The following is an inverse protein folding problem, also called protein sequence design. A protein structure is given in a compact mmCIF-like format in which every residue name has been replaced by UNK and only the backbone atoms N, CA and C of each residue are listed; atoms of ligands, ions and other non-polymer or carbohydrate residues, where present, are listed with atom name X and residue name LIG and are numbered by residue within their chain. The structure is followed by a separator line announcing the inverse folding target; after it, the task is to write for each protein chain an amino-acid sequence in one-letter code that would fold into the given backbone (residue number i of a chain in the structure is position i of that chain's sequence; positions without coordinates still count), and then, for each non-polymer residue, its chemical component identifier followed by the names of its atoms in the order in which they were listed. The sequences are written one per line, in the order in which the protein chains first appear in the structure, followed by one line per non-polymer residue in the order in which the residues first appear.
data_IF_014274508375
#
_entry.id   IF_014274508375
#
_cell.length_a   1.000
_cell.length_b   1.000
_cell.length_c   1.000
_cell.angle_alpha   90.00
_cell.angle_beta   90.00
_cell.angle_gamma   90.00
#
_symmetry.space_group_name_H-M   'P 1'
#
loop_
_entity.id
_entity.type
_entity.pdbx_description
1 polymer ?
#
# COMPACT_ATOMS: atom_id res chain seq x y z
N UNK A 1 15.38 -9.65 -5.39
CA UNK A 1 14.78 -9.91 -6.57
C UNK A 1 13.29 -10.68 -6.80
N UNK A 2 13.55 -11.92 -5.93
CA UNK A 2 12.10 -12.41 -5.57
C UNK A 2 10.90 -11.75 -4.60
N UNK A 3 11.36 -11.10 -3.61
CA UNK A 3 10.62 -10.04 -3.10
C UNK A 3 9.59 -9.05 -3.71
N UNK A 4 11.07 -8.07 -4.64
CA UNK A 4 10.37 -7.01 -5.59
C UNK A 4 9.48 -8.04 -6.75
N UNK A 5 9.52 -9.01 -6.97
CA UNK A 5 8.53 -9.46 -7.80
C UNK A 5 6.93 -9.30 -6.93
N UNK A 6 7.04 -9.64 -5.88
CA UNK A 6 5.55 -10.08 -4.74
C UNK A 6 5.07 -8.69 -4.82
N UNK A 7 5.99 -7.55 -5.16
CA UNK A 7 5.57 -6.36 -4.54
C UNK A 7 4.92 -5.34 -5.44
N UNK A 8 5.68 -5.68 -7.13
CA UNK A 8 4.88 -5.61 -8.30
C UNK A 8 4.10 -6.08 -8.81
N UNK A 9 3.50 -6.98 -8.23
CA UNK A 9 2.19 -8.08 -7.99
C UNK A 9 1.05 -7.59 -7.13
N UNK A 10 1.51 -6.44 -6.52
CA UNK A 10 0.79 -6.18 -5.62
C UNK A 10 -0.85 -5.30 -5.85
N UNK A 11 -0.25 -4.49 -7.19
CA UNK A 11 -1.95 -3.37 -7.49
C UNK A 11 -2.61 -5.31 -8.36
N UNK A 12 -1.71 -6.43 -8.88
CA UNK A 12 -2.31 -7.85 -9.42
C UNK A 12 -3.05 -8.40 -8.66
N UNK A 13 -2.54 -8.21 -7.43
CA UNK A 13 -3.08 -9.05 -6.30
C UNK A 13 -3.75 -8.73 -5.23
N UNK A 14 -4.01 -7.08 -5.73
CA UNK A 14 -5.08 -6.40 -4.24
C UNK A 14 -6.05 -6.22 -5.80
N UNK A 15 -6.34 -7.44 -6.58
CA UNK A 15 -7.97 -7.80 -6.54
C UNK A 15 -8.45 -8.49 -5.00
N UNK A 16 -9.50 -7.95 -4.74
CA UNK A 16 -10.47 -8.08 -3.84
C UNK A 16 -10.72 -8.99 -3.19
N UNK A 17 -9.39 -10.01 -3.14
CA UNK A 17 -9.78 -11.43 -2.63
C UNK A 17 -8.55 -11.56 -1.01
N UNK A 18 -9.15 -12.51 -0.23
CA UNK A 18 -8.59 -12.99 0.78
C UNK A 18 -7.48 -13.87 0.58
N UNK A 19 -6.46 -13.78 0.17
CA UNK A 19 -5.59 -14.81 0.25
C UNK A 19 -4.89 -15.38 1.54
N UNK A 20 -5.68 -16.75 1.70
CA UNK A 20 -5.42 -17.23 2.80
C UNK A 20 -3.73 -18.42 2.15
N UNK A 21 -3.36 -18.37 3.28
CA UNK A 21 -2.04 -18.49 2.95
C UNK A 21 -1.72 -20.45 1.90
N UNK A 22 -1.67 -20.37 1.14
CA UNK A 22 -1.88 -21.27 -0.18
C UNK A 22 -1.08 -22.51 0.42
N UNK A 23 0.17 -22.23 1.55
CA UNK A 23 0.81 -22.97 1.79
C UNK A 23 0.56 -24.01 2.89
N UNK A 24 -0.49 -23.73 3.16
CA UNK A 24 -1.48 -24.34 5.01
C UNK A 24 -2.47 -25.61 4.02
N UNK A 25 -2.36 -26.76 4.11
CA UNK A 25 -2.83 -27.46 4.24
C UNK A 25 -4.09 -27.37 5.12
N UNK A 26 -5.50 -27.51 5.18
CA UNK A 26 -6.31 -27.69 6.24
C UNK A 26 -5.90 -28.75 7.28
N UNK A 27 -5.36 -28.33 8.37
CA UNK A 27 -5.37 -29.58 9.15
C UNK A 27 -6.86 -30.21 9.45
N UNK A 28 -6.71 -31.67 10.21
CA UNK A 28 -8.01 -32.38 10.73
C UNK A 28 -8.74 -32.74 9.52
N UNK A 29 -8.87 -32.96 8.14
CA UNK A 29 -9.46 -32.50 6.95
C UNK A 29 -10.29 -33.74 6.81
N UNK A 30 -9.26 -35.10 7.26
CA UNK A 30 -9.70 -36.37 7.16
C UNK A 30 -11.09 -36.56 8.28
N UNK A 31 -10.55 -36.16 9.27
CA UNK A 31 -11.54 -36.30 10.50
C UNK A 31 -12.26 -35.95 10.55
N UNK A 32 -12.39 -34.58 10.29
CA UNK A 32 -13.87 -33.33 10.02
C UNK A 32 -14.34 -34.17 8.96
N UNK A 33 -14.39 -34.78 7.58
CA UNK A 33 -15.01 -35.36 7.03
C UNK A 33 -15.52 -36.44 7.49
N UNK A 34 -14.77 -37.07 7.75
CA UNK A 34 -15.61 -38.68 8.77
C UNK A 34 -16.72 -38.09 9.51
N UNK A 35 -16.07 -37.28 10.74
CA UNK A 35 -16.60 -37.11 11.88
C UNK A 35 -18.25 -36.63 11.93
N UNK A 36 -17.41 -35.06 10.96
CA UNK A 36 -18.99 -33.88 10.83
C UNK A 36 -19.79 -34.49 9.22
N UNK A 37 -20.00 -35.46 8.69
CA UNK A 37 -20.22 -35.96 7.41
C UNK A 37 -21.52 -35.07 6.95
N UNK A 38 -22.51 -35.00 7.75
CA UNK A 38 -24.01 -34.77 7.44
C UNK A 38 -23.62 -33.29 7.20
N UNK A 39 -22.99 -32.58 8.15
CA UNK A 39 -22.71 -31.07 7.85
C UNK A 39 -22.43 -30.73 6.84
N UNK A 40 -21.45 -31.60 6.70
CA UNK A 40 -20.06 -31.12 5.61
C UNK A 40 -20.80 -31.68 4.23
N UNK A 41 -22.15 -32.37 4.43
CA UNK A 41 -22.45 -32.67 3.35
C UNK A 41 -23.51 -31.55 2.90
N UNK A 42 -24.48 -30.81 3.78
CA UNK A 42 -25.29 -29.86 3.98
C UNK A 42 -24.94 -28.88 3.52
N UNK A 43 -23.60 -28.15 4.15
CA UNK A 43 -22.48 -27.29 3.49
C UNK A 43 -22.20 -27.25 1.98
N UNK A 44 -22.35 -28.53 1.39
CA UNK A 44 -21.16 -28.52 0.06
C UNK A 44 -22.79 -28.54 -1.03
N UNK A 45 -23.73 -29.23 -0.54
CA UNK A 45 -24.91 -29.29 -1.38
C UNK A 45 -25.56 -27.53 -1.42
N UNK A 46 -25.15 -26.97 -0.60
CA UNK A 46 -25.34 -25.33 -0.54
C UNK A 46 -24.24 -24.54 -1.43
N UNK A 47 -23.02 -25.16 -1.22
CA UNK A 47 -22.24 -24.51 -2.04
C UNK A 47 -21.85 -24.49 -3.78
N UNK A 48 -22.61 -25.78 -3.98
CA UNK A 48 -23.12 -26.47 -5.44
C UNK A 48 -23.67 -25.14 -6.01
N UNK A 49 -24.67 -24.75 -4.88
CA UNK A 49 -25.45 -23.96 -5.85
C UNK A 49 -25.43 -21.96 -5.45
N UNK A 50 -24.11 -22.11 -5.44
CA UNK A 50 -23.27 -20.70 -5.52
C UNK A 50 -22.85 -20.32 -6.86
N UNK A 51 -23.57 -19.71 -7.51
CA UNK A 51 -23.28 -19.51 -8.89
C UNK A 51 -21.67 -18.47 -8.67
N UNK A 52 -20.50 -19.00 -8.88
CA UNK A 52 -19.31 -18.25 -8.86
C UNK A 52 -19.01 -17.09 -10.04
N UNK A 53 -19.98 -16.56 -10.51
CA UNK A 53 -20.05 -15.26 -11.52
C UNK A 53 -20.27 -14.59 -10.38
N UNK A 54 -21.30 -14.34 -9.45
CA UNK A 54 -21.69 -13.19 -8.75
C UNK A 54 -21.27 -13.38 -7.86
N UNK A 55 -21.75 -12.80 -6.45
CA UNK A 55 -21.75 -12.67 -4.99
C UNK A 55 -22.69 -13.55 -4.82
N UNK A 56 -23.27 -14.42 -3.84
CA UNK A 56 -24.58 -15.02 -3.39
C UNK A 56 -25.30 -13.73 -2.64
N UNK A 57 -26.42 -13.61 -3.28
CA UNK A 57 -27.48 -12.76 -2.51
C UNK A 57 -27.90 -13.60 -0.65
N UNK A 58 -28.35 -12.25 0.14
CA UNK A 58 -28.30 -12.57 1.56
C UNK A 58 -28.65 -14.06 2.17
N UNK A 59 -29.86 -14.02 1.46
CA UNK A 59 -30.16 -15.56 1.78
C UNK A 59 -29.47 -16.89 1.49
N UNK A 60 -29.34 -16.85 0.61
CA UNK A 60 -27.97 -17.89 0.23
C UNK A 60 -26.84 -17.74 1.04
N UNK A 61 -26.39 -16.73 0.77
CA UNK A 61 -25.02 -16.37 1.71
C UNK A 61 -25.52 -16.66 3.33
N UNK A 62 -26.69 -16.52 3.81
CA UNK A 62 -27.02 -17.21 5.59
C UNK A 62 -26.75 -18.18 5.38
N UNK A 63 -27.77 -18.94 4.70
CA UNK A 63 -28.11 -20.52 4.56
C UNK A 63 -26.49 -20.98 4.74
N UNK A 64 -25.54 -20.75 3.82
CA UNK A 64 -24.14 -21.23 3.59
C UNK A 64 -23.23 -20.86 5.07
N UNK A 65 -23.58 -19.40 5.37
CA UNK A 65 -22.91 -19.39 6.38
C UNK A 65 -23.06 -20.02 7.91
N UNK A 66 -24.55 -20.03 8.18
CA UNK A 66 -25.37 -20.99 9.22
C UNK A 66 -24.25 -22.89 9.26
N UNK A 67 -24.27 -22.98 7.64
CA UNK A 67 -23.66 -24.50 7.36
C UNK A 67 -22.98 -24.74 7.98
N UNK A 68 -21.87 -23.95 7.62
CA UNK A 68 -20.03 -23.96 8.02
C UNK A 68 -20.55 -23.53 9.22
N UNK A 69 -21.75 -22.75 9.86
CA UNK A 69 -20.82 -22.22 11.54
C UNK A 69 -21.61 -23.83 12.29
N UNK A 70 -22.45 -24.55 11.92
CA UNK A 70 -22.62 -26.22 12.34
C UNK A 70 -21.47 -27.19 11.86
N UNK A 71 -20.75 -26.97 10.77
CA UNK A 71 -19.84 -27.59 10.40
C UNK A 71 -18.40 -27.69 12.08
N UNK A 72 -18.12 -26.38 11.97
CA UNK A 72 -17.18 -25.36 12.81
C UNK A 72 -17.26 -25.82 14.39
N UNK A 73 -18.74 -25.99 14.65
CA UNK A 73 -18.93 -26.61 15.85
C UNK A 73 -19.21 -28.42 16.02
N UNK A 74 -18.65 -28.69 15.26
CA UNK A 74 -18.76 -30.21 14.98
C UNK A 74 -17.40 -30.39 14.94
N UNK A 75 -16.14 -29.78 14.44
CA UNK A 75 -15.27 -29.84 14.19
C UNK A 75 -14.66 -29.40 15.81
N UNK A 76 -14.74 -28.44 16.19
CA UNK A 76 -14.42 -27.60 17.59
C UNK A 76 -14.19 -28.84 18.31
N UNK A 77 -15.24 -30.11 18.13
CA UNK A 77 -15.41 -31.21 19.25
C UNK A 77 -14.43 -32.02 19.19
N UNK A 78 -13.32 -32.27 17.58
CA UNK A 78 -12.20 -33.51 17.20
C UNK A 78 -10.98 -32.84 18.29
N UNK A 79 -10.88 -34.28 18.78
CA UNK A 79 -9.34 -34.16 19.43
C UNK A 79 -8.35 -33.46 18.50
N UNK A 80 -8.30 -33.63 17.14
CA UNK A 80 -7.05 -33.28 16.32
C UNK A 80 -6.98 -31.72 16.59
N UNK A 81 -7.95 -31.43 16.64
CA UNK A 81 -8.55 -29.64 17.04
C UNK A 81 -8.13 -29.22 18.39
N UNK A 82 -7.61 -30.01 19.08
CA UNK A 82 -7.05 -29.15 20.77
C UNK A 82 -5.60 -28.81 20.41
N UNK A 83 -5.76 -27.34 21.18
CA UNK A 83 -4.72 -27.06 21.15
C UNK A 83 -4.76 -25.66 19.97
N UNK A 84 -5.76 -25.89 18.94
CA UNK A 84 -5.55 -25.03 17.70
C UNK A 84 -6.55 -23.62 17.53
N UNK A 85 -5.85 -23.22 16.98
CA UNK A 85 -6.70 -21.50 17.27
C UNK A 85 -7.91 -21.85 16.52
N UNK A 86 -9.14 -21.03 16.40
CA UNK A 86 -9.93 -20.72 15.98
C UNK A 86 -10.08 -20.51 14.52
N UNK A 87 -9.14 -19.74 13.92
CA UNK A 87 -8.64 -19.43 12.09
C UNK A 87 -8.35 -21.73 11.76
N UNK A 88 -7.76 -22.03 12.57
CA UNK A 88 -7.56 -23.20 11.53
C UNK A 88 -8.62 -24.50 11.53
N UNK A 89 -9.84 -24.19 12.71
CA UNK A 89 -11.09 -24.71 12.94
C UNK A 89 -11.85 -24.03 10.94
N UNK A 90 -12.14 -22.87 11.19
CA UNK A 90 -12.37 -21.90 10.20
C UNK A 90 -11.55 -22.80 8.91
N UNK A 91 -10.64 -22.71 8.80
CA UNK A 91 -9.78 -23.21 7.68
C UNK A 91 -10.19 -24.89 6.73
N UNK A 92 -10.32 -25.48 7.66
CA UNK A 92 -10.94 -26.57 7.62
C UNK A 92 -12.58 -26.91 7.57
N UNK A 93 -13.19 -26.33 7.80
CA UNK A 93 -14.72 -26.04 8.24
C UNK A 93 -15.27 -25.40 6.88
N UNK A 94 -14.56 -24.20 6.21
CA UNK A 94 -15.37 -23.34 6.23
C UNK A 94 -14.48 -22.95 4.61
N UNK A 95 -15.36 -22.49 3.26
CA UNK A 95 -14.99 -21.50 2.07
C UNK A 95 -15.09 -20.51 1.89
N UNK A 96 -13.91 -20.11 1.47
CA UNK A 96 -14.09 -18.27 1.21
C UNK A 96 -15.47 -17.64 0.33
N UNK A 97 -16.43 -18.09 0.46
CA UNK A 97 -17.63 -17.79 -0.12
C UNK A 97 -17.63 -16.10 -0.37
N UNK A 98 -17.85 -15.79 0.57
CA UNK A 98 -17.74 -13.87 0.62
C UNK A 98 -16.60 -12.87 1.10
N UNK A 99 -15.37 -13.82 0.91
CA UNK A 99 -14.28 -13.22 0.70
C UNK A 99 -13.66 -13.63 -0.80
N UNK A 100 -14.11 -14.35 -1.77
CA UNK A 100 -13.73 -15.01 -3.02
C UNK A 100 -13.72 -13.43 -3.96
N UNK A 101 -12.85 -13.61 -4.64
CA UNK A 101 -13.42 -12.67 -5.91
C UNK A 101 -14.50 -12.96 -7.15
N UNK A 102 -15.78 -12.26 -6.86
CA UNK A 102 -16.55 -12.21 -8.32
C UNK A 102 -16.28 -11.38 -9.22
N UNK A 103 -17.00 -11.91 -10.37
CA UNK A 103 -17.25 -9.96 -11.37
C UNK A 103 -17.58 -9.60 -11.06
N UNK A 104 -18.45 -9.36 -10.18
CA UNK A 104 -18.95 -8.14 -9.70
C UNK A 104 -17.91 -6.99 -8.89
N UNK A 105 -17.33 -7.48 -8.10
CA UNK A 105 -16.39 -7.13 -7.52
C UNK A 105 -15.21 -6.54 -8.24
N UNK A 106 -15.04 -6.61 -9.47
CA UNK A 106 -14.46 -5.71 -10.68
C UNK A 106 -15.28 -4.27 -11.02
N UNK A 107 -16.25 -4.56 -11.14
CA UNK A 107 -17.04 -3.00 -11.28
C UNK A 107 -17.04 -2.35 -9.88
N UNK A 108 -17.51 -2.89 -9.05
CA UNK A 108 -17.32 -2.16 -7.62
C UNK A 108 -16.14 -1.46 -7.81
N UNK A 109 -15.21 -2.26 -7.85
CA UNK A 109 -13.36 -1.57 -7.80
C UNK A 109 -13.63 -0.51 -8.72
N UNK A 110 -13.69 -0.57 -10.07
CA UNK A 110 -14.08 0.46 -10.95
C UNK A 110 -14.60 1.50 -10.52
N UNK A 111 -15.60 1.83 -9.83
CA UNK A 111 -16.78 2.18 -9.47
C UNK A 111 -15.82 3.36 -8.29
N UNK A 112 -15.63 2.70 -7.28
CA UNK A 112 -14.37 3.16 -6.16
C UNK A 112 -13.55 3.87 -6.92
N UNK A 113 -12.56 3.41 -7.60
CA UNK A 113 -11.93 4.22 -8.39
C UNK A 113 -12.03 5.95 -9.17
N UNK A 114 -13.43 5.54 -9.40
CA UNK A 114 -13.92 6.99 -10.14
C UNK A 114 -14.80 7.56 -9.05
N UNK A 115 -14.87 7.15 -8.01
CA UNK A 115 -15.21 7.54 -6.52
C UNK A 115 -13.79 8.84 -6.09
N UNK A 116 -13.04 7.91 -5.73
CA UNK A 116 -11.56 8.53 -5.33
C UNK A 116 -10.64 9.67 -6.36
N UNK A 117 -11.28 9.38 -7.40
CA UNK A 117 -10.23 9.94 -8.87
C UNK A 117 -11.20 11.74 -8.74
N UNK A 118 -12.30 12.13 -8.10
CA UNK A 118 -13.51 13.37 -8.27
C UNK A 118 -13.55 13.39 -9.42
N UNK A 119 -13.76 12.28 -10.35
CA UNK A 119 -14.37 12.49 -12.08
C UNK A 119 -15.96 12.44 -11.88
N UNK A 120 -16.42 12.47 -10.95
CA UNK A 120 -18.00 12.64 -11.01
C UNK A 120 -18.47 13.50 -9.73
N UNK A 121 -19.25 14.26 -10.41
CA UNK A 121 -19.95 15.57 -9.72
C UNK A 121 -20.28 15.37 -8.21
N UNK A 122 -21.27 13.70 -8.17
CA UNK A 122 -21.92 13.69 -7.38
C UNK A 122 -21.39 12.65 -6.26
N UNK A 123 -19.11 13.48 -6.20
CA UNK A 123 -18.62 12.71 -5.20
C UNK A 123 -17.91 14.21 -5.07
N UNK A 124 -18.66 15.71 -5.39
CA UNK A 124 -18.51 17.00 -4.67
C UNK A 124 -18.78 17.19 -3.41
N UNK A 125 -20.02 16.84 -3.17
CA UNK A 125 -20.02 16.98 -1.54
C UNK A 125 -19.41 16.13 -0.54
N UNK A 126 -18.26 15.08 -0.98
CA UNK A 126 -17.75 14.35 -0.53
C UNK A 126 -16.17 14.86 -0.78
N UNK A 127 -15.89 15.73 0.33
CA UNK A 127 -14.56 16.11 -0.02
C UNK A 127 -13.19 15.01 0.22
N UNK A 128 -13.27 14.47 -0.39
CA UNK A 128 -12.01 13.02 -0.40
C UNK A 128 -10.45 13.74 -0.39
N UNK A 129 -10.52 15.05 -1.30
CA UNK A 129 -9.27 15.68 -1.21
C UNK A 129 -10.39 17.39 -1.35
N UNK A 130 -9.63 18.21 -0.72
CA UNK A 130 -10.32 19.39 -0.46
C UNK A 130 -8.96 20.36 -1.56
N UNK A 131 -9.64 21.09 -2.74
CA UNK A 131 -8.96 21.89 -3.49
C UNK A 131 -9.82 23.16 -2.67
N UNK A 132 -9.12 24.07 -2.37
CA UNK A 132 -9.43 25.48 -1.86
C UNK A 132 -9.78 25.65 -0.33
N UNK A 133 -9.35 26.72 0.09
CA UNK A 133 -9.57 27.54 1.30
C UNK A 133 -9.52 27.06 2.48
N UNK A 134 -9.16 26.03 3.61
CA UNK A 134 -9.32 25.69 5.28
C UNK A 134 -7.87 26.02 5.05
N UNK A 135 -8.02 26.39 6.60
CA UNK A 135 -6.68 26.33 7.42
C UNK A 135 -6.01 25.31 8.02
N UNK A 136 -5.05 24.98 7.94
CA UNK A 136 -4.10 24.04 8.59
C UNK A 136 -4.46 23.50 9.67
N UNK A 137 -5.52 23.65 10.13
CA UNK A 137 -5.12 22.97 11.85
C UNK A 137 -6.77 22.87 11.74
N UNK A 138 -7.61 22.87 10.80
CA UNK A 138 -8.85 22.27 10.52
C UNK A 138 -9.08 20.74 9.95
N UNK A 139 -8.02 21.00 8.83
CA UNK A 139 -7.74 19.69 8.31
C UNK A 139 -7.86 17.94 8.89
N UNK A 140 -7.00 18.29 10.49
CA UNK A 140 -6.50 17.03 11.29
C UNK A 140 -7.66 16.41 11.83
N UNK A 141 -9.20 17.29 11.83
CA UNK A 141 -10.31 16.06 12.25
C UNK A 141 -11.37 15.68 11.36
N UNK A 142 -11.33 16.31 9.88
CA UNK A 142 -12.66 16.15 8.59
C UNK A 142 -12.20 14.87 8.34
N UNK A 143 -10.69 14.43 8.42
CA UNK A 143 -10.46 12.84 7.55
C UNK A 143 -10.61 11.77 8.69
N UNK A 144 -11.22 11.50 9.65
CA UNK A 144 -11.64 10.48 10.48
C UNK A 144 -12.65 9.79 9.80
N UNK A 145 -13.52 10.73 9.02
CA UNK A 145 -14.83 10.47 8.13
C UNK A 145 -14.26 10.09 6.75
N UNK A 146 -13.61 9.90 6.13
CA UNK A 146 -13.33 9.42 4.56
C UNK A 146 -12.76 8.13 4.22
N UNK A 147 -12.90 7.28 5.08
CA UNK A 147 -12.77 5.86 4.05
C UNK A 147 -14.66 5.09 4.76
N UNK A 148 -14.90 5.47 6.02
CA UNK A 148 -16.53 5.18 6.18
C UNK A 148 -17.58 6.50 5.17
N UNK A 149 -16.79 7.32 4.90
CA UNK A 149 -17.78 7.97 3.88
C UNK A 149 -17.96 7.05 2.28
N UNK A 150 -17.36 6.35 1.61
CA UNK A 150 -17.43 5.94 1.25
C UNK A 150 -18.42 4.95 1.25
N UNK A 151 -18.87 4.04 2.27
CA UNK A 151 -19.38 2.68 2.79
C UNK A 151 -21.20 3.56 2.81
N UNK A 152 -21.17 4.89 2.66
CA UNK A 152 -22.19 5.56 3.36
C UNK A 152 -22.59 6.22 2.31
N UNK A 153 -21.42 6.45 1.17
CA UNK A 153 -22.39 7.02 -0.09
C UNK A 153 -22.89 5.80 -1.24
N UNK A 154 -22.07 5.04 -1.15
CA UNK A 154 -23.22 3.36 -1.50
C UNK A 154 -24.25 3.65 -0.94
N UNK A 155 -24.82 3.34 -0.04
CA UNK A 155 -25.90 4.10 0.62
C UNK A 155 -27.06 5.13 0.40
N UNK A 156 -26.25 6.05 0.50
CA UNK A 156 -26.81 7.67 0.12
C UNK A 156 -26.71 7.85 -1.27
N UNK A 157 -25.92 7.55 -2.18
CA UNK A 157 -26.34 7.90 -3.07
C UNK A 157 -26.20 7.04 -4.44
N UNK A 158 -27.42 6.22 -4.33
CA UNK A 158 -27.64 5.13 -5.41
C UNK A 158 -27.78 5.33 -6.85
N UNK A 159 -27.86 6.51 -7.17
CA UNK A 159 -28.11 6.72 -8.51
C UNK A 159 -26.91 7.53 -9.03
N UNK A 160 -26.15 8.02 -8.42
CA UNK A 160 -25.03 8.21 -8.45
C UNK A 160 -24.06 7.09 -9.02
N UNK A 161 -24.39 6.42 -8.24
CA UNK A 161 -23.07 5.31 -8.23
C UNK A 161 -23.69 4.16 -9.58
N UNK A 162 -25.10 3.82 -9.60
CA UNK A 162 -25.72 3.26 -10.82
C UNK A 162 -25.04 4.14 -11.96
N UNK A 163 -25.05 5.13 -12.07
CA UNK A 163 -24.74 6.25 -13.31
C UNK A 163 -22.95 6.05 -13.48
N UNK A 164 -22.13 5.90 -12.83
CA UNK A 164 -21.01 5.35 -13.00
C UNK A 164 -21.02 4.23 -12.90
N UNK A 165 -21.55 3.53 -12.62
CA UNK A 165 -21.23 1.62 -13.03
C UNK A 165 -22.05 1.65 -14.41
N UNK A 166 -23.18 2.14 -14.86
CA UNK A 166 -23.38 2.46 -16.41
C UNK A 166 -22.39 2.25 -16.99
N UNK A 167 -21.46 3.34 -16.91
CA UNK A 167 -20.27 3.92 -18.12
C UNK A 167 -19.10 2.90 -17.34
N UNK A 168 -19.05 1.72 -16.49
CA UNK A 168 -17.81 1.81 -16.42
C UNK A 168 -17.58 -0.25 -15.99
N UNK A 169 -18.91 -0.61 -15.78
CA UNK A 169 -19.24 -2.12 -15.56
C UNK A 169 -19.25 -2.58 -16.59
N UNK A 170 -19.29 -4.25 -17.19
CA UNK A 170 -19.72 -5.09 -17.66
C UNK A 170 -21.64 -5.19 -17.68
N UNK A 171 -21.91 -5.28 -19.21
CA UNK A 171 -23.00 -5.41 -19.10
C UNK A 171 -24.16 -6.13 -18.23
N UNK A 172 -23.22 -7.55 -17.84
CA UNK A 172 -23.85 -8.47 -17.29
C UNK A 172 -23.99 -8.31 -15.20
N UNK A 173 -22.52 -7.64 -15.08
CA UNK A 173 -22.61 -6.91 -14.31
C UNK A 173 -23.02 -5.62 -13.21
N UNK A 174 -23.24 -4.99 -14.37
CA UNK A 174 -23.98 -3.85 -14.30
C UNK A 174 -25.30 -4.42 -13.81
N UNK A 175 -26.01 -5.05 -14.63
CA UNK A 175 -27.55 -5.49 -14.38
C UNK A 175 -27.87 -6.10 -13.19
N UNK A 176 -26.78 -6.77 -12.53
CA UNK A 176 -26.51 -7.49 -11.23
C UNK A 176 -26.95 -6.43 -10.24
N UNK A 177 -25.76 -5.44 -10.32
CA UNK A 177 -25.55 -4.37 -9.46
C UNK A 177 -27.24 -3.65 -9.32
N UNK A 178 -27.60 -3.78 -10.55
CA UNK A 178 -28.96 -2.36 -10.27
C UNK A 178 -29.82 -3.35 -9.97
N UNK A 179 -30.02 -4.58 -10.50
CA UNK A 179 -30.98 -5.44 -9.82
C UNK A 179 -31.45 -5.57 -8.46
N UNK A 180 -29.80 -5.98 -7.99
CA UNK A 180 -29.79 -6.23 -6.53
C UNK A 180 -29.07 -5.08 -5.34
N UNK A 181 -28.72 -4.08 -5.81
CA UNK A 181 -28.27 -2.55 -5.43
C UNK A 181 -28.24 -2.47 -3.48
N UNK A 182 -29.84 -2.48 -3.34
CA UNK A 182 -29.76 -2.63 -1.86
C UNK A 182 -29.50 -3.60 -0.98
N UNK A 183 -29.62 -4.86 -1.32
CA UNK A 183 -29.36 -6.35 -0.56
C UNK A 183 -27.79 -6.06 -0.39
N UNK A 184 -27.13 -5.97 -2.06
CA UNK A 184 -25.83 -5.67 -1.93
C UNK A 184 -25.27 -4.89 -1.29
N UNK A 185 -25.49 -3.81 -1.33
CA UNK A 185 -24.89 -2.38 -0.87
C UNK A 185 -24.61 -2.72 0.51
N UNK A 186 -25.95 -3.53 1.55
CA UNK A 186 -26.54 -3.83 2.83
C UNK A 186 -25.45 -4.64 2.89
N UNK A 187 -25.31 -5.96 2.29
CA UNK A 187 -24.14 -7.16 2.59
C UNK A 187 -22.31 -6.45 2.58
N UNK A 188 -22.34 -5.60 1.48
CA UNK A 188 -20.78 -5.33 1.38
C UNK A 188 -20.40 -4.20 2.42
N UNK A 189 -21.34 -3.82 3.17
CA UNK A 189 -21.11 -2.54 3.90
C UNK A 189 -21.44 -2.54 5.34
N UNK A 190 -22.13 -3.75 6.03
CA UNK A 190 -22.75 -3.88 7.09
C UNK A 190 -21.73 -4.76 7.80
N UNK A 191 -21.09 -4.45 8.66
CA UNK A 191 -20.37 -5.43 9.39
C UNK A 191 -20.58 -5.89 10.61
N UNK A 192 -20.48 -7.37 10.64
CA UNK A 192 -21.46 -8.28 11.73
C UNK A 192 -20.04 -8.09 12.95
N UNK A 193 -21.06 -7.97 14.40
CA UNK A 193 -20.25 -7.64 15.52
C UNK A 193 -19.83 -8.83 15.94
N UNK A 194 -20.19 -9.77 15.41
CA UNK A 194 -18.81 -11.26 16.02
C UNK A 194 -17.93 -11.49 14.86
N UNK A 195 -16.90 -12.20 16.15
CA UNK A 195 -15.51 -12.54 14.80
C UNK A 195 -15.63 -13.59 14.03
N UNK A 196 -17.03 -14.58 14.57
CA UNK A 196 -16.86 -15.51 13.42
C UNK A 196 -17.27 -15.32 12.31
N UNK A 197 -18.40 -14.49 12.76
CA UNK A 197 -19.10 -13.70 11.34
C UNK A 197 -18.52 -12.90 10.57
N UNK A 198 -17.34 -12.47 11.01
CA UNK A 198 -16.46 -11.44 10.56
C UNK A 198 -15.14 -12.10 9.36
N UNK A 199 -15.21 -13.91 9.46
CA UNK A 199 -14.17 -13.69 9.00
C UNK A 199 -14.36 -14.17 7.22
N UNK A 200 -15.47 -14.49 6.99
CA UNK A 200 -16.11 -14.67 5.69
C UNK A 200 -17.03 -13.57 5.09
N UNK A 201 -17.23 -12.42 6.01
CA UNK A 201 -18.05 -11.51 5.74
C UNK A 201 -17.71 -10.32 4.37
N UNK A 202 -18.51 -9.90 3.56
CA UNK A 202 -17.93 -9.25 2.30
C UNK A 202 -17.50 -8.15 2.35
N UNK A 203 -17.85 -7.37 3.57
CA UNK A 203 -17.74 -6.58 3.96
C UNK A 203 -15.89 -6.01 4.57
N UNK A 204 -15.10 -7.43 4.64
CA UNK A 204 -14.07 -7.35 5.07
C UNK A 204 -13.26 -7.07 3.73
N UNK A 205 -13.90 -7.70 2.43
CA UNK A 205 -13.57 -7.83 1.39
C UNK A 205 -13.68 -6.29 0.86
N UNK A 206 -14.76 -5.78 0.59
CA UNK A 206 -15.03 -4.61 0.60
C UNK A 206 -14.21 -3.67 0.77
N UNK A 207 -13.89 -3.94 2.56
CA UNK A 207 -12.78 -2.81 3.10
C UNK A 207 -11.19 -2.79 2.27
N UNK A 208 -10.78 -4.03 1.78
CA UNK A 208 -9.70 -4.22 1.45
C UNK A 208 -9.72 -3.58 0.11
N UNK A 209 -10.83 -3.24 -0.33
CA UNK A 209 -11.28 -2.90 -2.35
C UNK A 209 -10.92 -1.41 -2.32
N UNK A 210 -11.54 -0.63 -1.51
CA UNK A 210 -11.34 0.76 -1.12
C UNK A 210 -9.89 0.79 -0.67
N UNK A 211 -9.37 0.39 0.17
CA UNK A 211 -7.39 0.12 0.44
C UNK A 211 -7.15 -0.01 -0.37
N UNK A 212 -7.23 -1.11 -1.69
CA UNK A 212 -6.52 -1.50 -2.53
C UNK A 212 -6.20 -0.18 -3.85
N UNK A 213 -7.80 0.73 -4.12
CA UNK A 213 -7.60 1.69 -4.74
C UNK A 213 -7.43 2.73 -4.16
N UNK A 214 -7.41 2.86 -2.49
CA UNK A 214 -6.41 4.14 -2.71
C UNK A 214 -4.76 4.03 -2.49
N UNK A 215 -4.32 2.88 -2.05
CA UNK A 215 -3.28 2.18 -2.58
C UNK A 215 -2.68 2.40 -3.96
N UNK A 216 -3.52 1.97 -5.16
CA UNK A 216 -3.10 2.12 -6.57
C UNK A 216 -3.16 3.98 -7.13
N UNK A 217 -4.26 4.83 -6.20
CA UNK A 217 -3.93 5.79 -6.80
C UNK A 217 -2.82 6.47 -6.06
N UNK A 218 -2.39 6.65 -4.65
CA UNK A 218 -1.43 6.93 -4.19
C UNK A 218 -0.15 6.02 -4.92
N UNK A 219 -0.02 5.00 -5.42
CA UNK A 219 1.18 4.79 -6.38
C UNK A 219 1.59 5.55 -7.90
N UNK A 220 0.52 5.72 -8.39
CA UNK A 220 -0.01 6.05 -9.43
C UNK A 220 0.37 7.69 -9.51
N UNK A 221 -0.17 8.41 -8.51
CA UNK A 221 -0.12 10.10 -8.20
C UNK A 221 1.68 10.07 -8.07
N UNK A 222 2.25 8.99 -6.93
CA UNK A 222 3.29 9.24 -6.17
C UNK A 222 4.92 8.91 -7.98
N UNK A 223 4.35 7.71 -8.99
CA UNK A 223 5.29 7.74 -9.72
C UNK A 223 5.10 8.82 -10.96
N UNK A 224 4.23 10.00 -10.73
CA UNK A 224 4.34 10.87 -11.79
C UNK A 224 4.86 12.25 -10.91
N UNK A 225 5.52 12.16 -9.52
CA UNK A 225 5.98 12.97 -9.29
C UNK A 225 7.50 13.35 -9.58
N UNK A 226 8.27 13.74 -10.12
CA UNK A 226 9.77 13.88 -10.10
C UNK A 226 10.30 14.02 -8.71
N UNK A 227 11.54 13.23 -8.48
CA UNK A 227 12.61 12.81 -7.47
C UNK A 227 12.94 14.72 -6.90
N UNK A 228 13.02 15.40 -8.26
CA UNK A 228 13.50 16.48 -8.06
C UNK A 228 12.60 17.68 -7.92
N UNK A 229 11.50 17.16 -7.85
CA UNK A 229 10.26 18.35 -7.66
C UNK A 229 9.57 18.31 -6.23
N UNK A 230 10.54 17.55 -5.53
CA UNK A 230 9.87 17.69 -4.16
C UNK A 230 10.44 18.43 -3.24
N UNK A 231 9.20 19.72 -3.45
CA UNK A 231 9.53 21.11 -1.91
C UNK A 231 8.38 21.09 -1.48
N UNK A 232 8.43 21.71 -0.41
CA UNK A 232 7.04 22.34 0.28
C UNK A 232 5.68 22.95 -0.37
N UNK A 233 5.92 23.15 -1.46
CA UNK A 233 4.83 24.12 -2.26
C UNK A 233 4.57 23.35 -3.16
N UNK A 234 5.03 21.96 -3.27
CA UNK A 234 4.76 21.40 -4.21
C UNK A 234 2.97 20.44 -3.80
N UNK A 235 2.02 21.28 -4.90
CA UNK A 235 0.86 20.53 -4.40
C UNK A 235 0.83 18.87 -4.60
N UNK A 236 1.16 18.29 -5.78
CA UNK A 236 1.13 17.04 -6.26
C UNK A 236 1.73 16.18 -5.00
N UNK A 237 3.05 16.67 -4.26
CA UNK A 237 3.56 16.17 -3.25
C UNK A 237 2.53 15.94 -2.09
N UNK A 238 2.09 17.23 -1.76
CA UNK A 238 1.10 17.37 -0.46
C UNK A 238 -0.02 16.24 -0.93
N UNK A 239 -0.75 16.20 -1.80
CA UNK A 239 -1.95 15.51 -2.25
C UNK A 239 -1.26 14.06 -1.73
N UNK A 240 -0.11 13.83 -2.58
CA UNK A 240 0.21 11.93 -2.42
C UNK A 240 0.67 11.77 -0.67
N UNK A 241 0.51 12.60 0.25
CA UNK A 241 1.41 12.54 1.52
C UNK A 241 0.05 12.51 2.42
N UNK A 242 -1.47 13.47 2.00
CA UNK A 242 -2.80 13.10 2.70
C UNK A 242 -3.25 11.50 1.78
N UNK A 243 -3.16 11.37 0.71
CA UNK A 243 -3.44 10.06 0.36
C UNK A 243 -2.87 8.68 1.07
N UNK A 244 -1.27 9.12 1.73
CA UNK A 244 -0.48 7.89 2.53
C UNK A 244 -1.25 7.86 3.82
N UNK A 245 -1.56 9.21 4.63
CA UNK A 245 -2.61 9.29 5.79
C UNK A 245 -3.70 8.30 5.44
N UNK A 246 -4.02 9.03 4.37
CA UNK A 246 -5.35 7.81 4.74
C UNK A 246 -5.70 6.21 4.38
N UNK A 247 -4.36 6.08 3.39
CA UNK A 247 -4.40 4.47 3.37
C UNK A 247 -3.46 4.27 4.40
N UNK A 248 -2.74 4.98 5.64
CA UNK A 248 -2.03 4.27 6.85
C UNK A 248 -3.64 3.47 7.51
N UNK A 249 -4.87 3.98 7.42
CA UNK A 249 -5.96 4.10 8.09
C UNK A 249 -6.00 2.06 7.82
N UNK A 250 -5.97 1.69 6.29
CA UNK A 250 -5.81 0.35 6.01
C UNK A 250 -4.82 -0.61 6.58
N UNK A 251 -4.21 -0.32 7.16
CA UNK A 251 -3.20 -0.97 8.04
C UNK A 251 -3.53 -0.83 9.55
N UNK A 252 -4.48 -0.27 10.28
CA UNK A 252 -4.84 -0.25 11.47
C UNK A 252 -6.05 -1.44 12.33
N UNK A 253 -6.36 -1.58 10.93
CA UNK A 253 -7.65 -3.28 10.95
C UNK A 253 -6.66 -4.12 10.82
N UNK A 254 -6.73 -5.57 11.74
CA UNK A 254 -5.94 -6.48 11.23
C UNK A 254 -6.59 -7.45 9.83
N UNK A 255 -5.34 -7.11 9.11
CA UNK A 255 -5.64 -8.01 7.70
C UNK A 255 -4.97 -9.30 8.38
N UNK A 256 -5.81 -10.33 8.07
CA UNK A 256 -5.40 -11.94 8.32
C UNK A 256 -4.32 -12.31 7.17
N UNK A 257 -3.13 -11.30 6.83
CA UNK A 257 -2.26 -11.71 6.17
C UNK A 257 -0.67 -11.27 6.87
N UNK A 258 -0.18 -12.36 7.28
CA UNK A 258 1.01 -12.46 8.36
C UNK A 258 1.89 -12.10 7.24
N UNK A 259 2.95 -11.02 8.04
CA UNK A 259 3.96 -10.58 6.56
C UNK A 259 3.56 -9.53 5.85
N UNK A 260 2.18 -9.10 5.14
CA UNK A 260 2.04 -8.08 4.33
C UNK A 260 1.77 -6.54 5.71
N UNK A 261 1.24 -7.15 6.95
CA UNK A 261 1.29 -5.81 8.06
C UNK A 261 2.52 -5.36 7.44
N UNK A 262 3.66 -5.81 8.66
CA UNK A 262 5.21 -5.64 8.63
C UNK A 262 5.36 -4.64 7.59
N UNK A 263 5.11 -4.54 6.75
CA UNK A 263 5.94 -3.97 4.94
C UNK A 263 4.87 -2.49 4.83
N UNK A 264 3.79 -3.06 5.09
CA UNK A 264 2.51 -1.56 5.01
C UNK A 264 2.33 -0.48 6.29
N UNK A 265 2.88 -1.29 7.18
CA UNK A 265 2.97 -0.56 8.24
C UNK A 265 4.51 0.05 8.31
N UNK A 266 5.32 -0.51 7.97
CA UNK A 266 6.58 0.46 7.50
C UNK A 266 6.64 1.48 6.44
N UNK A 267 5.85 1.40 5.74
CA UNK A 267 5.76 2.55 4.43
C UNK A 267 4.80 3.49 5.02
N UNK A 268 3.86 3.48 5.85
CA UNK A 268 3.05 3.97 6.24
C UNK A 268 3.91 5.09 7.29
N UNK A 269 4.76 4.56 8.35
CA UNK A 269 5.54 5.67 9.48
C UNK A 269 6.66 6.01 8.77
N UNK A 270 7.27 5.86 7.37
CA UNK A 270 8.04 6.97 6.94
C UNK A 270 7.69 7.73 5.86
N UNK A 271 6.48 7.27 5.17
CA UNK A 271 6.46 8.00 3.97
C UNK A 271 6.27 9.67 4.25
N UNK A 272 5.22 9.81 5.26
CA UNK A 272 5.27 11.20 5.71
C UNK A 272 6.37 11.84 6.69
N UNK A 273 7.25 11.10 6.55
CA UNK A 273 9.44 11.77 6.74
C UNK A 273 9.41 12.34 5.56
N UNK A 274 9.23 11.21 4.29
CA UNK A 274 10.09 11.15 3.14
C UNK A 274 10.37 12.54 2.46
N UNK A 275 9.49 13.24 2.00
CA UNK A 275 9.37 14.70 1.49
C UNK A 275 10.45 15.67 2.44
N UNK A 276 10.18 15.76 3.86
CA UNK A 276 11.05 16.33 5.16
C UNK A 276 12.80 16.06 4.15
N UNK A 277 13.36 15.32 4.40
CA UNK A 277 14.37 14.30 3.96
C UNK A 277 14.86 14.29 3.14
N UNK A 278 14.20 14.38 1.92
CA UNK A 278 14.32 14.95 0.43
C UNK A 278 14.96 16.45 0.30
N UNK A 279 13.73 17.16 1.32
CA UNK A 279 14.16 18.68 1.24
C UNK A 279 15.31 19.23 1.67
N UNK A 280 15.84 18.76 2.94
CA UNK A 280 16.97 18.62 3.66
C UNK A 280 18.32 17.87 2.64
N UNK A 281 17.88 17.48 1.86
CA UNK A 281 18.97 16.61 1.29
C UNK A 281 19.51 18.21 -0.65
N UNK A 282 18.96 18.50 -0.71
CA UNK A 282 18.41 18.99 -1.96
C UNK A 282 19.25 20.85 -1.36
N UNK A 283 18.02 21.41 -0.36
CA UNK A 283 18.96 22.33 0.52
C UNK A 283 20.37 22.91 1.01
N UNK A 284 20.74 21.34 1.03
CA UNK A 284 22.12 21.00 1.26
C UNK A 284 23.58 20.82 0.56
N UNK A 285 22.78 20.33 -0.46
CA UNK A 285 23.69 20.04 -1.55
C UNK A 285 22.55 20.32 -3.11
N UNK A 286 22.51 21.42 -3.53
CA UNK A 286 21.52 22.08 -4.66
C UNK A 286 22.15 21.25 -5.95
N UNK A 287 23.65 21.50 -5.59
CA UNK A 287 23.71 20.52 -6.95
C UNK A 287 23.26 19.14 -7.71
N UNK A 288 22.80 18.47 -6.96
CA UNK A 288 21.97 17.29 -7.18
C UNK A 288 21.04 17.39 -7.66
N UNK A 289 20.25 19.24 -7.88
CA UNK A 289 19.05 19.07 -8.79
C UNK A 289 19.43 18.95 -10.02
N UNK A 290 21.06 19.47 -10.48
CA UNK A 290 21.37 19.74 -12.08
C UNK A 290 21.36 18.22 -12.05
N UNK A 291 21.55 16.72 -11.51
CA UNK A 291 21.58 15.72 -12.35
C UNK A 291 20.95 15.24 -12.69
N UNK A 292 21.40 14.47 -14.11
CA UNK A 292 20.79 14.30 -15.27
C UNK A 292 20.34 12.36 -14.89
N UNK A 293 21.12 11.85 -14.27
CA UNK A 293 20.96 10.35 -13.61
C UNK A 293 19.13 10.82 -12.43
N UNK A 294 18.92 11.79 -11.86
CA UNK A 294 17.92 12.23 -10.83
C UNK A 294 16.76 12.60 -11.87
N UNK A 295 16.61 12.70 -13.30
CA UNK A 295 15.66 13.38 -14.25
C UNK A 295 14.52 12.35 -14.50
N UNK A 296 15.13 10.79 -14.41
CA UNK A 296 13.52 10.17 -14.77
C UNK A 296 13.51 9.50 -13.93
N UNK A 297 14.18 10.02 -12.21
CA UNK A 297 13.79 8.87 -11.21
C UNK A 297 12.54 9.56 -10.33
N UNK A 298 11.51 8.87 -10.62
CA UNK A 298 10.06 9.35 -9.48
C UNK A 298 10.44 9.09 -7.91
N UNK A 299 9.37 10.30 -6.96
CA UNK A 299 9.16 10.19 -5.90
C UNK A 299 9.22 8.66 -5.57
N UNK A 300 8.54 8.02 -6.16
CA UNK A 300 8.26 6.94 -5.44
C UNK A 300 9.18 5.67 -5.83
N UNK A 301 9.97 6.00 -6.93
CA UNK A 301 10.76 4.68 -7.29
C UNK A 301 12.00 5.37 -6.09
N UNK A 302 12.25 5.99 -5.79
CA UNK A 302 13.29 6.65 -4.87
C UNK A 302 13.16 5.75 -3.15
N UNK A 303 11.79 6.82 -3.07
CA UNK A 303 10.97 5.74 -1.54
C UNK A 303 10.89 3.99 -1.58
N UNK A 304 10.44 3.91 -2.03
CA UNK A 304 10.56 2.05 -2.53
C UNK A 304 11.92 1.56 -2.33
N UNK A 305 12.83 2.33 -3.01
CA UNK A 305 14.22 1.12 -3.12
C UNK A 305 15.07 1.90 -0.94
N UNK A 306 14.48 2.72 -0.78
CA UNK A 306 15.40 3.13 0.41
C UNK A 306 14.05 3.21 1.76
N UNK A 307 13.08 2.80 1.82
CA UNK A 307 11.47 2.36 2.86
C UNK A 307 12.38 1.93 3.74
N UNK A 308 13.09 0.25 3.94
CA UNK A 308 13.88 -0.78 4.46
C UNK A 308 15.10 -0.33 5.13
N UNK A 309 16.09 0.94 4.57
CA UNK A 309 16.67 1.33 5.07
C UNK A 309 16.71 2.29 6.15
N UNK A 310 15.15 2.91 5.86
CA UNK A 310 14.78 4.14 6.22
C UNK A 310 13.71 3.71 7.91
N UNK A 311 13.43 2.12 7.57
CA UNK A 311 12.67 2.00 8.84
C UNK A 311 13.70 1.56 10.04
N UNK A 312 15.51 1.40 9.95
CA UNK A 312 15.75 0.59 10.88
C UNK A 312 17.15 1.26 10.88
N UNK A 313 17.31 2.79 10.26
CA UNK A 313 18.32 3.41 9.89
C UNK A 313 18.19 5.11 10.20
N UNK A 314 19.13 5.55 9.57
CA UNK A 314 19.17 7.59 9.41
C UNK A 314 18.91 7.17 7.93
N UNK A 315 17.59 8.09 7.68
CA UNK A 315 16.83 8.24 6.63
C UNK A 315 17.22 9.09 5.42
N UNK A 316 18.46 9.92 6.08
CA UNK A 316 19.59 10.49 5.20
C UNK A 316 20.66 10.03 4.22
N UNK A 317 20.94 9.17 4.87
CA UNK A 317 21.69 8.07 4.73
C UNK A 317 21.40 6.96 3.97
N UNK A 318 20.26 6.77 3.96
CA UNK A 318 19.42 6.18 2.89
C UNK A 318 19.49 6.37 2.08
N UNK A 319 18.53 7.65 1.75
CA UNK A 319 18.98 8.58 0.18
C UNK A 319 19.78 8.80 -0.38
N UNK A 320 20.87 9.33 0.53
CA UNK A 320 21.89 9.36 0.11
C UNK A 320 23.07 7.98 -0.26
N UNK A 321 22.86 7.43 -0.06
CA UNK A 321 23.53 6.06 -0.70
C UNK A 321 22.34 5.65 -1.69
N UNK A 322 21.32 6.16 -2.08
CA UNK A 322 20.68 5.43 -3.30
C UNK A 322 21.48 6.70 -4.13
N UNK A 323 20.92 7.89 -3.97
CA UNK A 323 21.64 8.80 -4.92
C UNK A 323 23.20 8.66 -5.07
N UNK A 324 23.93 8.22 -4.73
CA UNK A 324 25.19 7.83 -4.93
C UNK A 324 25.43 6.82 -6.00
N UNK A 325 24.54 5.35 -5.27
CA UNK A 325 24.85 4.37 -6.43
C UNK A 325 24.28 4.65 -7.75
N UNK A 326 23.58 5.74 -8.19
CA UNK A 326 22.60 5.92 -9.08
C UNK A 326 23.16 7.08 -9.79
N UNK A 327 24.05 7.70 -9.07
CA UNK A 327 24.49 8.95 -9.84
C UNK A 327 25.75 8.80 -9.72
N UNK A 328 26.81 7.90 -9.70
CA UNK A 328 28.13 7.82 -9.59
C UNK A 328 29.04 8.61 -10.36
N UNK A 329 28.86 7.99 -11.56
CA UNK A 329 29.55 9.41 -12.59
C UNK A 329 29.10 10.32 -12.45
N UNK A 330 28.34 11.09 -12.58
CA UNK A 330 28.04 12.59 -12.33
C UNK A 330 28.97 13.13 -11.10
N UNK A 331 28.46 12.71 -10.05
CA UNK A 331 29.35 13.14 -8.65
C UNK A 331 31.19 12.79 -9.07
N UNK A 332 31.22 11.48 -9.51
CA UNK A 332 32.87 11.51 -9.83
C UNK A 332 33.22 12.87 -10.20
N UNK A 333 32.66 13.03 -11.85
CA UNK A 333 32.81 14.31 -13.03
C UNK A 333 32.80 15.26 -12.00
N UNK A 334 32.10 16.29 -11.20
CA UNK A 334 31.90 17.10 -9.98
C UNK A 334 33.36 17.14 -9.08
N UNK A 335 33.24 15.83 -9.02
CA UNK A 335 35.05 16.15 -7.71
C UNK A 335 35.91 16.25 -8.78
N UNK A 336 36.15 15.64 -10.35
CA UNK A 336 37.16 16.28 -10.87
C UNK A 336 37.05 17.05 -11.12
N UNK A 337 36.24 17.86 -11.55
CA UNK A 337 35.78 19.37 -11.76
C UNK A 337 36.33 20.24 -10.45
N UNK A 338 35.89 19.99 -10.05
CA UNK A 338 36.71 20.53 -8.07
C UNK A 338 37.98 20.42 -7.91
N UNK A 339 38.95 19.68 -8.16
CA UNK A 339 39.99 18.95 -8.48
C UNK A 339 40.76 19.99 -9.37
N UNK A 340 40.31 20.26 -10.52
CA UNK A 340 40.80 21.06 -11.57
C UNK A 340 40.62 22.91 -11.41
N UNK A 341 39.78 23.11 -10.91
CA UNK A 341 39.42 24.60 -10.13
C UNK A 341 40.29 25.17 -8.50
N UNK A 342 40.45 23.59 -7.68
CA UNK A 342 41.57 24.17 -6.93
C UNK A 342 43.57 24.36 -7.24
N UNK A 343 43.06 25.75 -8.39
CA UNK A 343 44.50 25.93 -8.78
C UNK A 343 44.61 26.67 -7.25
N UNK A 344 46.23 26.64 -7.06
CA UNK A 344 46.22 27.07 -5.58
C UNK A 344 46.63 28.80 -6.11
N UNK A 345 45.71 29.83 -5.59
CA UNK A 345 46.32 31.29 -5.73
C UNK A 345 47.42 31.45 -4.72
N UNK A 346 48.29 32.00 -5.30
CA UNK A 346 49.38 32.59 -5.14
C UNK A 346 49.63 34.01 -4.74
N UNK A 347 48.51 33.91 -3.58
CA UNK A 347 47.84 35.00 -2.90
C UNK A 347 48.28 34.59 -1.08
N UNK A 348 49.52 34.72 -0.60
CA UNK A 348 49.69 35.19 1.08
C UNK A 348 49.41 34.11 1.93
N UNK A 349 50.62 33.73 2.42
CA UNK A 349 51.17 33.26 3.48
C UNK A 349 50.83 32.12 4.55
N UNK A 350 50.08 31.00 3.51
CA UNK A 350 49.20 29.81 3.67
C UNK A 350 50.67 28.81 3.83
N UNK A 351 50.88 28.07 4.99
CA UNK A 351 52.00 26.95 4.45
C UNK A 351 51.34 25.75 3.17
N UNK A 352 52.09 25.75 2.37
CA UNK A 352 51.40 25.15 1.51
C UNK A 352 51.08 23.48 1.15
N UNK A 353 50.23 23.67 1.17
CA UNK A 353 49.58 22.28 1.49
C UNK A 353 49.21 21.48 -0.16
N UNK A 354 49.98 20.59 0.02
CA UNK A 354 50.22 19.99 -1.12
C UNK A 354 49.26 18.84 -1.27
N UNK A 355 48.77 18.33 -2.48
CA UNK A 355 47.64 17.25 -2.50
C UNK A 355 48.57 16.15 -3.74
N UNK A 356 48.30 14.99 -3.19
CA UNK A 356 49.07 14.37 -3.64
C UNK A 356 48.08 13.10 -3.42
N UNK A 357 47.63 11.95 -4.52
CA UNK A 357 46.29 10.82 -4.96
C UNK A 357 47.14 9.91 -5.27
N UNK A 358 47.73 8.73 -4.21
CA UNK A 358 48.23 7.74 -4.09
C UNK A 358 47.42 6.42 -4.68
N UNK A 359 47.56 5.98 -5.96
CA UNK A 359 46.60 4.82 -6.83
C UNK A 359 47.56 3.98 -6.36
N UNK A 360 47.18 2.95 -4.81
CA UNK A 360 47.62 1.10 -5.18
C UNK A 360 46.19 1.29 -5.48
N UNK A 361 46.67 -0.56 -5.75
CA UNK A 361 45.51 -1.03 -6.51
C UNK A 361 44.41 -1.53 -5.71
N UNK A 362 44.25 -1.81 -4.13
CA UNK A 362 43.24 -1.99 -3.50
C UNK A 362 42.70 -0.75 -2.61
N UNK A 363 42.91 0.27 -2.46
CA UNK A 363 42.62 0.97 -1.61
C UNK A 363 43.10 3.04 -2.23
N UNK A 364 41.74 3.24 -2.84
CA UNK A 364 42.14 5.22 -2.62
C UNK A 364 42.62 6.15 -1.34
N UNK A 365 43.91 6.30 -0.90
CA UNK A 365 44.31 6.82 0.56
C UNK A 365 44.79 8.40 0.27
N UNK A 366 43.75 9.11 0.53
CA UNK A 366 44.41 10.53 1.08
C UNK A 366 45.10 11.09 1.84
N UNK A 367 46.48 11.88 1.43
CA UNK A 367 47.29 12.61 2.15
C UNK A 367 47.52 13.93 1.74
N UNK A 368 47.47 14.27 3.20
CA UNK A 368 47.61 15.92 3.65
C UNK A 368 49.33 15.77 3.52
N UNK A 369 49.89 16.65 2.92
CA UNK A 369 51.40 17.19 3.55
C UNK A 369 51.26 19.02 3.73
N UNK A 370 51.33 18.98 4.94
CA UNK A 370 51.39 20.61 5.15
C UNK A 370 52.88 20.78 5.49
N UNK A 371 53.67 21.65 4.48
CA UNK A 371 55.36 22.05 4.47
C UNK A 371 55.48 23.21 4.71
N UNK A 372 55.96 23.10 6.58
CA UNK A 372 55.89 24.45 7.32
C UNK A 372 57.58 24.88 7.21
N UNK A 373 57.35 25.62 6.54
CA UNK A 373 59.01 26.27 6.48
C UNK A 373 59.14 26.68 7.38
N UNK A 374 58.45 27.32 8.63
CA UNK A 374 58.76 28.54 9.80
C UNK A 374 58.71 27.79 10.85
N UNK A 375 59.63 26.62 11.37
CA UNK A 375 60.06 26.67 12.65
C UNK A 375 61.92 26.38 12.43
N UNK A 376 62.29 28.03 12.45
CA UNK A 376 63.68 27.64 12.85
C UNK A 376 63.72 27.52 14.24
N UNK A 377 64.31 26.67 14.87
CA UNK A 377 64.59 25.82 16.52
C UNK A 377 65.41 27.58 16.95
#
# INVERSE_FOLDING_TARGET
MFKLVLICLIPHLVNSYVHRSDDRFPICLSETNNACQEEMKKKNETLERIYHIHHPLTDLFNIYTDQCRKVMECASGLECFKGKSQSEIIETSCDDVGTIQYSIDDCLSTILKKIYSNDHNCTAGFSFVSERDVPLFSIYSSFQENLFTADTIFKKEKQCILNIGQGVCKTDDFNFLQNNYDELIELYTNSPTSDIDQWNHPSEKFYRMHCGVLHNDFVQKSENISILSVNQENADVQKVVEIAQTAQKCHQKPVIIPGLEKYLKMVSENIQAFPAVMINIFERRPRLLEYRCLSSVSWWGVFREVVECMNGGDAKKCVLSFIRSRCQEEILADFEDLAVTLTPRNESNVPGVSFSLFKNNQRRKFVFTVNNTLINF
#
